data_IF_170702897190
#
_entry.id   IF_170702897190
#
_cell.length_a   1.000
_cell.length_b   1.000
_cell.length_c   1.000
_cell.angle_alpha   90.00
_cell.angle_beta   90.00
_cell.angle_gamma   90.00
#
_symmetry.space_group_name_H-M   'P 1'
#
loop_
_entity.id
_entity.type
_entity.pdbx_description
1 polymer ?
#
# COMPACT_ATOMS: atom_id res chain seq x y z
N UNK A 1 14.32 -26.23 13.52
CA UNK A 1 13.00 -25.43 13.36
C UNK A 1 12.16 -26.01 12.42
N UNK A 2 11.14 -26.00 12.39
CA UNK A 2 9.85 -26.59 11.37
C UNK A 2 9.44 -25.15 10.61
N UNK A 3 9.23 -25.77 9.40
CA UNK A 3 8.60 -24.96 8.54
C UNK A 3 7.73 -23.89 8.54
N UNK A 4 6.38 -23.92 9.92
CA UNK A 4 5.79 -23.31 10.18
C UNK A 4 6.62 -22.71 11.20
N UNK A 5 7.31 -22.66 11.98
CA UNK A 5 7.95 -21.22 12.73
C UNK A 5 8.90 -20.75 11.98
N UNK A 6 9.38 -20.94 10.64
CA UNK A 6 10.33 -20.47 9.80
C UNK A 6 9.07 -19.21 9.01
N UNK A 7 8.34 -19.85 8.68
CA UNK A 7 6.93 -19.01 8.23
C UNK A 7 6.32 -17.32 8.51
N UNK A 8 5.89 -18.31 9.95
CA UNK A 8 5.61 -16.85 11.34
C UNK A 8 6.82 -16.31 11.17
N UNK A 9 8.12 -16.72 11.35
CA UNK A 9 8.99 -15.82 11.76
C UNK A 9 9.26 -14.91 10.78
N UNK A 10 9.16 -15.05 9.25
CA UNK A 10 9.51 -14.24 7.82
C UNK A 10 8.44 -13.42 8.11
N UNK A 11 6.90 -13.48 8.06
CA UNK A 11 5.81 -12.46 8.53
C UNK A 11 5.84 -11.52 9.58
N UNK A 12 6.74 -12.00 10.92
CA UNK A 12 6.76 -11.29 11.74
C UNK A 12 7.89 -10.40 11.44
N UNK A 13 9.06 -10.75 10.94
CA UNK A 13 9.92 -9.90 10.23
C UNK A 13 9.86 -8.35 9.87
N UNK A 14 8.80 -9.23 8.23
CA UNK A 14 8.10 -7.91 7.34
C UNK A 14 7.49 -6.81 8.05
N UNK A 15 6.79 -7.56 8.95
CA UNK A 15 5.46 -7.02 9.59
C UNK A 15 6.45 -5.77 10.29
N UNK A 16 7.42 -6.31 11.32
CA UNK A 16 7.52 -5.38 12.05
C UNK A 16 9.12 -4.48 11.24
N UNK A 17 9.50 -4.77 10.56
CA UNK A 17 11.03 -3.96 9.77
C UNK A 17 10.25 -3.35 8.51
N UNK A 18 9.65 -4.07 7.65
CA UNK A 18 9.05 -3.30 6.58
C UNK A 18 7.69 -2.06 6.18
N UNK A 19 6.66 -3.02 7.26
CA UNK A 19 5.56 -1.87 7.25
C UNK A 19 5.64 -1.35 8.09
N UNK A 20 6.07 -1.49 9.53
CA UNK A 20 6.19 -0.63 10.84
C UNK A 20 7.57 0.41 10.05
N UNK A 21 8.28 0.38 9.46
CA UNK A 21 9.51 1.38 9.45
C UNK A 21 9.05 2.24 8.11
N UNK A 22 8.35 1.68 6.96
CA UNK A 22 7.82 2.46 6.22
C UNK A 22 7.02 3.28 6.86
N UNK A 23 6.20 3.13 7.22
CA UNK A 23 4.95 4.21 7.83
C UNK A 23 6.15 5.61 8.85
N UNK A 24 7.18 5.05 9.33
CA UNK A 24 7.98 6.19 9.96
C UNK A 24 8.62 6.60 8.63
N UNK A 25 9.12 6.21 7.89
CA UNK A 25 9.51 6.94 7.05
C UNK A 25 8.68 7.99 5.96
N UNK A 26 7.72 7.55 5.80
CA UNK A 26 6.36 8.10 5.28
C UNK A 26 6.15 9.13 6.49
N UNK A 27 5.73 9.27 7.41
CA UNK A 27 5.66 10.69 8.24
C UNK A 27 6.73 11.65 8.62
N UNK A 28 8.33 11.08 8.36
CA UNK A 28 9.18 11.92 8.70
C UNK A 28 9.68 12.21 7.04
N UNK A 29 9.05 12.19 5.79
CA UNK A 29 9.38 13.23 4.75
C UNK A 29 8.06 13.54 4.89
N UNK A 30 6.61 13.29 4.92
CA UNK A 30 5.82 14.42 5.23
C UNK A 30 6.25 15.99 6.35
N UNK A 31 6.71 15.21 7.25
CA UNK A 31 7.06 16.64 8.10
C UNK A 31 8.46 17.39 7.68
N UNK A 32 9.46 16.57 6.82
CA UNK A 32 10.70 17.75 6.96
C UNK A 32 10.69 18.22 5.43
N UNK A 33 9.76 17.85 4.22
CA UNK A 33 9.63 18.47 3.10
C UNK A 33 11.01 18.09 1.90
N UNK A 34 12.30 17.81 2.52
CA UNK A 34 13.42 17.42 2.14
C UNK A 34 13.88 15.93 2.13
N UNK A 35 14.19 15.70 1.48
CA UNK A 35 14.96 13.61 1.24
C UNK A 35 16.07 13.60 1.68
N UNK A 36 16.99 14.83 1.45
CA UNK A 36 18.39 14.74 1.75
C UNK A 36 18.64 14.97 3.31
N UNK A 37 17.93 15.20 3.75
CA UNK A 37 17.77 15.65 5.75
C UNK A 37 17.53 14.46 6.66
N UNK A 38 16.93 13.73 5.99
CA UNK A 38 16.17 12.49 6.99
C UNK A 38 17.90 11.25 6.82
N UNK A 39 18.77 11.60 8.06
CA UNK A 39 19.60 10.23 8.09
C UNK A 39 18.52 9.39 9.14
N UNK A 40 18.19 8.20 7.76
CA UNK A 40 17.42 7.11 8.33
C UNK A 40 18.49 6.73 8.87
N UNK A 41 18.62 6.53 10.39
CA UNK A 41 18.75 5.51 11.31
C UNK A 41 18.06 4.32 10.84
N UNK A 42 19.05 3.38 9.78
CA UNK A 42 18.33 2.28 9.76
C UNK A 42 18.72 1.33 11.25
N UNK A 43 18.24 1.44 12.42
CA UNK A 43 18.24 0.86 13.89
C UNK A 43 18.00 -0.94 13.44
N UNK A 44 17.23 -1.22 11.55
CA UNK A 44 17.36 -2.51 11.43
C UNK A 44 18.83 -2.88 11.45
N UNK A 45 19.65 -2.58 11.00
CA UNK A 45 21.17 -3.59 10.54
C UNK A 45 21.47 -3.62 11.91
N UNK A 46 21.32 -3.16 13.31
CA UNK A 46 22.22 -3.31 14.34
C UNK A 46 22.05 -4.58 14.75
N UNK A 47 20.81 -5.42 15.01
CA UNK A 47 20.53 -6.95 15.23
C UNK A 47 21.84 -7.83 14.81
N UNK A 48 22.64 -8.04 15.66
CA UNK A 48 24.01 -8.55 15.00
C UNK A 48 23.66 -10.45 14.92
N UNK A 49 22.06 -10.72 14.72
CA UNK A 49 21.98 -11.85 14.48
C UNK A 49 21.42 -12.12 13.41
N UNK A 50 21.14 -11.29 11.86
CA UNK A 50 21.18 -11.70 10.84
C UNK A 50 21.82 -11.01 9.79
N UNK A 51 22.34 -12.15 8.90
CA UNK A 51 23.25 -12.00 7.70
C UNK A 51 22.18 -11.04 6.86
N UNK A 52 23.11 -10.10 6.30
CA UNK A 52 22.09 -9.19 5.54
C UNK A 52 21.35 -9.66 4.17
N UNK A 53 21.95 -10.69 3.67
CA UNK A 53 21.54 -11.44 2.49
C UNK A 53 20.67 -12.36 2.90
N UNK A 54 19.69 -12.85 4.51
CA UNK A 54 18.98 -13.52 4.49
C UNK A 54 18.31 -12.55 4.61
N UNK A 55 17.86 -11.38 5.40
CA UNK A 55 17.12 -10.35 5.52
C UNK A 55 16.77 -10.07 4.30
N UNK A 56 17.59 -10.09 3.55
CA UNK A 56 17.16 -9.55 1.82
C UNK A 56 16.12 -10.45 1.35
N UNK A 57 16.67 -11.90 0.87
CA UNK A 57 15.86 -13.19 0.48
C UNK A 57 14.36 -13.57 1.13
N UNK A 58 14.37 -13.00 2.99
CA UNK A 58 13.21 -12.61 3.29
C UNK A 58 11.70 -11.22 2.75
N UNK A 59 12.41 -10.42 2.68
CA UNK A 59 11.95 -9.53 2.59
C UNK A 59 11.11 -9.75 1.13
N UNK A 60 12.00 -9.78 -0.05
CA UNK A 60 12.30 -10.57 -1.72
C UNK A 60 10.35 -11.21 -1.69
N UNK A 61 11.03 -12.69 -0.65
CA UNK A 61 9.86 -13.80 -0.96
C UNK A 61 8.51 -13.27 -0.16
N UNK A 62 8.61 -12.52 0.87
CA UNK A 62 7.09 -11.74 1.32
C UNK A 62 6.98 -11.21 0.38
N UNK A 63 7.33 -10.44 -0.36
CA UNK A 63 6.84 -8.98 -1.46
C UNK A 63 6.22 -9.66 -3.02
N UNK A 64 6.61 -11.14 -3.20
CA UNK A 64 6.10 -12.11 -4.08
C UNK A 64 5.31 -12.53 -3.93
N UNK A 65 4.77 -12.96 -2.74
CA UNK A 65 3.21 -13.00 -1.80
C UNK A 65 2.22 -12.20 -1.74
N UNK A 66 2.62 -10.95 -1.53
CA UNK A 66 1.95 -9.81 -1.24
C UNK A 66 1.54 -8.87 -2.02
N UNK A 67 1.89 -9.07 -3.44
CA UNK A 67 1.69 -7.87 -4.45
C UNK A 67 0.38 -8.07 -5.24
N UNK A 68 0.14 -7.14 -5.92
CA UNK A 68 -1.07 -6.98 -6.17
C UNK A 68 -1.59 -5.99 -6.79
N UNK A 69 -3.22 -5.50 -6.84
CA UNK A 69 -3.16 -4.27 -7.55
C UNK A 69 -4.03 -3.59 -6.46
N UNK A 70 -4.00 -1.98 -6.19
CA UNK A 70 -5.01 -1.36 -6.07
C UNK A 70 -6.56 -0.66 -6.75
N UNK A 71 -6.75 -0.48 -7.23
CA UNK A 71 -7.99 -0.17 -7.94
C UNK A 71 -9.14 0.93 -7.79
N UNK A 72 -9.36 1.71 -8.76
CA UNK A 72 -10.84 2.39 -8.57
C UNK A 72 -11.83 1.77 -9.07
N UNK A 73 -12.94 1.92 -8.52
CA UNK A 73 -13.95 1.71 -9.34
C UNK A 73 -15.00 2.86 -8.56
N UNK A 74 -16.11 3.09 -9.26
CA UNK A 74 -17.15 3.98 -9.33
C UNK A 74 -18.53 3.54 -9.90
N UNK A 75 -19.09 3.83 -9.54
CA UNK A 75 -20.95 3.89 -10.39
C UNK A 75 -20.94 5.27 -11.41
N UNK A 76 -21.66 4.66 -12.25
CA UNK A 76 -22.32 5.65 -13.62
C UNK A 76 -22.64 7.03 -13.30
N UNK A 77 -22.73 7.32 -12.09
CA UNK A 77 -23.07 8.44 -11.53
C UNK A 77 -21.85 9.72 -11.18
N UNK A 78 -20.48 8.42 -10.88
CA UNK A 78 -19.53 9.49 -10.47
C UNK A 78 -19.41 9.91 -9.28
N UNK A 79 -20.03 9.84 -8.31
CA UNK A 79 -20.55 10.95 -7.48
C UNK A 79 -19.51 10.23 -6.11
N UNK A 80 -18.82 8.97 -6.15
CA UNK A 80 -18.16 8.24 -5.90
C UNK A 80 -17.49 7.50 -6.37
N UNK A 81 -16.15 7.41 -5.28
CA UNK A 81 -15.09 6.18 -6.14
C UNK A 81 -14.62 5.43 -5.06
N UNK A 82 -14.69 3.88 -5.03
CA UNK A 82 -14.54 2.96 -4.14
C UNK A 82 -13.04 2.81 -4.14
N UNK A 83 -12.14 2.60 -3.49
CA UNK A 83 -10.86 2.28 -3.80
C UNK A 83 -10.51 1.18 -3.40
N UNK A 84 -10.06 -0.23 -3.55
CA UNK A 84 -9.66 -1.45 -3.16
C UNK A 84 -8.77 -1.91 -3.60
N UNK A 85 -8.18 -2.98 -3.19
CA UNK A 85 -7.56 -3.92 -3.88
C UNK A 85 -7.73 -5.24 -3.73
N UNK A 86 -6.79 -6.11 -4.76
CA UNK A 86 -6.85 -7.20 -5.11
C UNK A 86 -5.38 -7.93 -5.37
N UNK A 87 -5.68 -9.54 -5.35
CA UNK A 87 -4.48 -10.22 -5.54
C UNK A 87 -4.43 -10.95 -6.77
N UNK A 88 -5.70 -10.85 -6.90
CA UNK A 88 -6.05 -11.63 -8.44
C UNK A 88 -5.01 -10.96 -9.63
N UNK A 89 -4.36 -12.59 -10.60
CA UNK A 89 -3.64 -12.22 -11.55
C UNK A 89 -4.91 -10.80 -12.48
N UNK A 90 -5.98 -11.40 -12.77
CA UNK A 90 -6.67 -10.39 -13.88
C UNK A 90 -7.25 -9.82 -12.76
N UNK A 91 -7.50 -8.58 -12.66
CA UNK A 91 -8.51 -7.37 -11.52
C UNK A 91 -9.68 -7.22 -11.84
N UNK A 92 -10.14 -8.23 -13.38
CA UNK A 92 -11.47 -8.16 -14.00
C UNK A 92 -12.02 -8.73 -12.76
N UNK A 93 -11.57 -10.37 -12.41
CA UNK A 93 -12.45 -10.98 -11.50
C UNK A 93 -12.81 -10.13 -10.00
N UNK A 94 -11.82 -9.16 -9.78
CA UNK A 94 -12.34 -8.78 -8.90
C UNK A 94 -13.74 -7.66 -9.18
N UNK A 95 -13.74 -7.27 -10.14
CA UNK A 95 -15.31 -6.57 -10.56
C UNK A 95 -16.13 -7.33 -10.37
N UNK A 96 -15.92 -8.41 -11.03
CA UNK A 96 -17.34 -9.67 -11.08
C UNK A 96 -17.69 -9.96 -9.71
N UNK A 97 -16.73 -10.38 -8.81
CA UNK A 97 -17.33 -10.27 -7.10
C UNK A 97 -17.42 -9.43 -6.27
N UNK A 98 -17.16 -8.00 -6.64
CA UNK A 98 -17.92 -6.76 -6.03
C UNK A 98 -18.92 -6.76 -6.52
N UNK A 99 -19.53 -6.62 -7.62
CA UNK A 99 -20.88 -6.59 -8.40
C UNK A 99 -22.30 -7.47 -7.65
N UNK A 100 -21.37 -9.03 -7.96
CA UNK A 100 -22.23 -10.28 -7.60
C UNK A 100 -22.51 -9.96 -5.95
N UNK A 101 -21.75 -9.07 -4.96
CA UNK A 101 -21.84 -9.14 -3.68
C UNK A 101 -22.81 -8.42 -3.03
N UNK A 102 -24.18 -7.84 -4.09
CA UNK A 102 -25.21 -7.36 -4.27
C UNK A 102 -24.93 -5.68 -3.56
N UNK A 103 -24.36 -5.20 -4.26
CA UNK A 103 -24.37 -3.52 -4.35
C UNK A 103 -25.65 -2.96 -4.73
N UNK A 104 -26.08 -1.87 -4.53
CA UNK A 104 -27.49 -1.25 -4.79
C UNK A 104 -26.94 -1.02 -6.49
N UNK A 105 -25.57 -0.76 -6.57
CA UNK A 105 -25.43 0.07 -8.20
C UNK A 105 -24.26 -0.75 -8.92
N UNK A 106 -24.15 -1.39 -10.06
CA UNK A 106 -22.82 -1.73 -10.50
C UNK A 106 -22.15 -0.68 -10.82
N UNK A 107 -20.79 -1.14 -10.29
CA UNK A 107 -19.80 -0.66 -10.32
C UNK A 107 -18.99 -1.01 -11.28
N UNK A 108 -17.98 -0.07 -11.91
CA UNK A 108 -17.02 -0.19 -13.29
C UNK A 108 -15.59 0.58 -13.08
N UNK A 109 -14.65 -0.21 -13.80
CA UNK A 109 -13.55 0.45 -12.79
C UNK A 109 -13.53 1.80 -13.73
N UNK A 110 -12.86 3.14 -13.39
CA UNK A 110 -12.51 4.57 -14.07
C UNK A 110 -11.04 4.50 -13.69
N UNK A 111 -10.51 5.57 -14.46
CA UNK A 111 -9.65 6.10 -14.36
C UNK A 111 -8.28 5.47 -15.33
N UNK A 112 -6.95 5.28 -14.60
CA UNK A 112 -5.64 3.84 -15.06
C UNK A 112 -6.33 2.88 -14.24
N UNK A 113 -7.56 2.72 -13.37
CA UNK A 113 -8.01 1.36 -13.55
C UNK A 113 -7.52 0.51 -12.28
N UNK A 114 -6.03 0.28 -12.46
CA UNK A 114 -5.03 -0.88 -11.81
C UNK A 114 -3.36 -0.01 -11.90
N UNK A 115 -3.61 -0.50 -10.00
CA UNK A 115 -2.38 0.38 -9.70
C UNK A 115 -1.07 -0.84 -9.02
N UNK A 116 -0.52 -0.92 -9.76
CA UNK A 116 0.45 -2.15 -9.12
C UNK A 116 1.15 -1.66 -7.69
N UNK A 117 1.03 -2.77 -7.24
CA UNK A 117 1.67 -2.58 -5.69
C UNK A 117 1.99 -3.74 -5.32
N UNK A 118 3.55 -3.35 -4.85
CA UNK A 118 4.87 -4.54 -4.02
C UNK A 118 4.23 -4.98 -3.07
N UNK A 119 3.04 -4.44 -2.32
CA UNK A 119 2.40 -5.27 -1.31
C UNK A 119 0.92 -4.59 -1.05
N UNK A 120 0.07 -5.03 -0.84
CA UNK A 120 -1.28 -4.68 -0.88
C UNK A 120 -1.88 -3.59 0.61
N UNK A 121 -1.14 -3.87 1.21
CA UNK A 121 -0.83 -3.16 3.10
C UNK A 121 -1.24 -1.47 2.48
N UNK A 122 -0.63 -1.20 1.06
CA UNK A 122 -0.13 0.20 0.65
C UNK A 122 -2.22 0.60 0.35
N UNK A 123 -3.09 -0.45 -0.21
CA UNK A 123 -4.57 0.54 0.45
C UNK A 123 -4.95 0.89 1.86
N UNK A 124 -4.46 0.14 2.77
CA UNK A 124 -4.52 0.86 4.00
C UNK A 124 -4.11 1.60 4.15
N UNK A 125 -2.77 2.13 3.93
CA UNK A 125 -2.17 3.52 3.87
C UNK A 125 -2.84 4.99 2.86
N UNK A 126 -3.13 3.99 1.80
CA UNK A 126 -4.07 5.15 0.46
C UNK A 126 -5.31 5.49 1.26
N UNK A 127 -6.10 4.58 2.04
CA UNK A 127 -7.43 4.62 2.68
C UNK A 127 -7.27 5.84 3.98
N UNK A 128 -6.13 5.95 4.37
CA UNK A 128 -5.86 6.46 5.43
C UNK A 128 -5.70 8.15 5.25
N UNK A 129 -4.90 7.93 3.99
CA UNK A 129 -4.46 10.01 3.85
C UNK A 129 -5.59 10.09 3.18
N UNK A 130 -6.30 9.65 2.19
CA UNK A 130 -7.63 9.72 1.44
C UNK A 130 -8.96 10.31 2.95
N UNK A 131 -8.77 9.47 3.70
CA UNK A 131 -10.23 9.95 5.14
C UNK A 131 -8.75 11.47 5.37
N UNK A 132 -7.48 11.27 5.75
CA UNK A 132 -7.31 13.00 6.55
C UNK A 132 -7.55 13.65 5.65
N UNK A 133 -7.39 13.86 4.50
CA UNK A 133 -7.76 15.02 3.08
C UNK A 133 -9.36 14.60 3.90
N UNK A 134 -10.24 14.30 3.80
CA UNK A 134 -11.66 14.13 3.45
C UNK A 134 -12.15 15.24 4.79
N UNK A 135 -11.40 14.42 6.34
CA UNK A 135 -11.70 15.34 7.46
C UNK A 135 -11.30 16.56 7.46
N UNK A 136 -9.63 16.89 7.12
CA UNK A 136 -9.17 18.48 6.93
C UNK A 136 -10.02 19.52 5.77
N UNK A 137 -11.40 19.14 5.06
CA UNK A 137 -11.91 19.53 4.34
C UNK A 137 -13.25 19.88 4.47
N UNK A 138 -13.37 19.28 6.24
CA UNK A 138 -14.34 19.41 6.92
C UNK A 138 -15.61 18.47 6.27
N UNK A 139 -15.17 17.29 5.08
CA UNK A 139 -16.15 16.83 4.50
C UNK A 139 -16.64 15.41 5.19
N UNK A 140 -17.64 14.92 5.18
CA UNK A 140 -17.60 13.48 6.17
C UNK A 140 -17.88 12.09 5.27
N UNK A 141 -17.11 11.58 5.57
CA UNK A 141 -16.76 10.20 5.58
C UNK A 141 -18.14 9.17 4.74
N UNK A 142 -17.87 9.06 3.61
CA UNK A 142 -19.64 8.22 3.38
C UNK A 142 -19.56 6.90 3.75
N UNK A 143 -18.64 5.74 3.24
CA UNK A 143 -18.07 4.73 3.72
C UNK A 143 -16.91 4.02 3.86
N UNK A 144 -16.70 3.19 3.99
CA UNK A 144 -15.46 2.88 4.72
C UNK A 144 -14.15 2.90 3.46
N UNK A 145 -15.12 2.53 2.51
CA UNK A 145 -13.83 2.27 0.98
C UNK A 145 -14.45 3.35 0.14
N UNK A 146 -15.55 4.30 0.14
CA UNK A 146 -15.90 5.00 -0.95
C UNK A 146 -15.45 6.50 -0.42
N UNK A 147 -15.05 7.47 -1.42
CA UNK A 147 -14.63 8.38 -1.53
C UNK A 147 -14.80 9.62 -2.21
N UNK A 148 -15.55 10.75 -1.68
CA UNK A 148 -16.01 11.79 -2.51
C UNK A 148 -14.90 12.82 -2.60
N UNK A 149 -13.66 12.49 -3.55
CA UNK A 149 -12.95 13.40 -4.21
C UNK A 149 -12.96 13.34 -5.69
N UNK A 150 -12.01 14.10 -5.80
CA UNK A 150 -11.79 14.47 -7.81
C UNK A 150 -11.09 13.34 -7.85
N UNK A 151 -11.14 12.22 -9.09
CA UNK A 151 -10.84 11.36 -9.21
C UNK A 151 -9.03 11.46 -9.56
N UNK A 152 -8.37 12.47 -10.42
CA UNK A 152 -7.59 13.02 -9.90
C UNK A 152 -6.62 13.09 -8.60
N UNK A 153 -7.11 13.43 -7.73
CA UNK A 153 -6.86 13.47 -6.46
C UNK A 153 -6.53 12.17 -6.14
N UNK A 154 -7.43 11.07 -6.37
CA UNK A 154 -7.11 9.88 -5.57
C UNK A 154 -6.10 9.06 -5.98
N UNK A 155 -6.06 9.37 -7.53
CA UNK A 155 -4.87 8.68 -8.51
C UNK A 155 -3.63 9.16 -8.11
N UNK A 156 -3.76 10.44 -8.06
CA UNK A 156 -2.24 11.47 -7.48
C UNK A 156 -1.64 10.49 -5.64
N UNK A 157 -2.84 10.71 -5.12
CA UNK A 157 -2.60 9.90 -3.27
C UNK A 157 -1.81 8.19 -3.71
N UNK A 158 -2.50 7.55 -4.75
CA UNK A 158 -2.57 6.29 -5.15
C UNK A 158 -0.72 6.42 -5.37
N UNK A 159 -0.15 6.85 -6.70
CA UNK A 159 0.77 7.14 -7.00
C UNK A 159 1.87 7.56 -5.99
N UNK A 160 1.80 8.87 -5.34
CA UNK A 160 2.27 8.96 -4.27
C UNK A 160 2.85 8.30 -3.67
N UNK A 161 2.03 7.21 -2.96
CA UNK A 161 2.19 6.18 -1.83
C UNK A 161 3.07 5.19 -2.77
N UNK A 162 2.75 4.64 -3.94
CA UNK A 162 3.52 3.62 -4.34
C UNK A 162 4.74 3.95 -4.39
N UNK A 163 5.20 5.16 -5.23
CA UNK A 163 6.61 5.86 -5.16
C UNK A 163 6.98 5.92 -3.83
N UNK A 164 6.46 6.20 -3.06
CA UNK A 164 7.29 6.45 -1.48
C UNK A 164 7.65 4.92 -0.94
N UNK A 165 6.71 4.00 -0.95
CA UNK A 165 7.19 2.26 -0.72
C UNK A 165 8.15 1.94 -1.57
N UNK A 166 8.28 2.10 -2.96
CA UNK A 166 9.89 1.78 -3.69
C UNK A 166 10.78 2.35 -3.68
N UNK A 167 10.84 3.78 -2.78
CA UNK A 167 11.91 4.56 -2.57
C UNK A 167 12.28 3.88 -1.45
N UNK A 168 11.27 3.53 -0.41
CA UNK A 168 11.65 3.28 1.01
C UNK A 168 12.16 1.65 0.33
N UNK A 169 11.85 0.74 -0.29
CA UNK A 169 12.09 -0.53 -0.75
C UNK A 169 13.99 -0.58 -1.06
N UNK A 170 14.26 0.71 -2.00
CA UNK A 170 15.43 0.96 -2.95
C UNK A 170 16.67 1.11 -1.85
N UNK A 171 15.87 1.85 -0.38
CA UNK A 171 17.01 1.91 0.53
C UNK A 171 16.95 0.65 1.33
N UNK A 172 15.84 0.28 1.86
CA UNK A 172 16.44 -1.07 2.68
C UNK A 172 16.91 -2.14 2.08
N UNK A 173 16.58 -2.21 0.67
CA UNK A 173 17.22 -3.62 0.48
C UNK A 173 18.38 -2.98 -0.82
N UNK A 174 18.76 -1.67 -0.77
CA UNK A 174 19.94 -1.20 -1.83
C UNK A 174 19.41 -1.06 -3.66
N UNK A 175 20.27 -0.43 -4.16
CA UNK A 175 19.84 0.00 -5.11
C UNK A 175 19.69 -0.99 -6.36
N UNK A 176 19.47 -2.27 -6.00
CA UNK A 176 19.49 -4.01 -6.76
C UNK A 176 17.92 -4.28 -6.66
N UNK A 177 17.30 -3.79 -6.29
CA UNK A 177 15.63 -4.37 -6.16
C UNK A 177 14.82 -3.61 -7.44
#
# INVERSE_FOLDING_TARGET
MTYFQQEKNSKNIYNHYIKKQFLKYKDNIIKYQNFNDVEFSLDLINHNDWYFDDFKDIVINELENRCGYVYIMSNNMNDYFKVGMTKYKNPYDRLKTVNSAGVFYELSFVGESFYYVKDVFLETVIHQDLKTIITKNNQKLIYKEFFNLPLNLIEHVINENIKLFDDFLEIVLGKYY
#
